data_IF_464159198039
#
_entry.id   IF_464159198039
#
_cell.length_a   1.000
_cell.length_b   1.000
_cell.length_c   1.000
_cell.angle_alpha   90.00
_cell.angle_beta   90.00
_cell.angle_gamma   90.00
#
_symmetry.space_group_name_H-M   'P 1'
#
loop_
_entity.id
_entity.type
_entity.pdbx_description
1 polymer ?
#
# COMPACT_ATOMS: atom_id res chain seq x y z
N UNK A 1 1.79 -2.13 40.62
CA UNK A 1 2.06 -1.26 39.61
C UNK A 1 1.97 -1.74 38.32
N UNK A 2 2.50 -3.35 38.01
CA UNK A 2 3.28 -3.97 37.16
C UNK A 2 1.68 -4.23 35.86
N UNK A 3 0.78 -4.60 36.89
CA UNK A 3 0.03 -4.74 35.78
C UNK A 3 -1.23 -3.79 35.17
N UNK A 4 -1.09 -2.49 35.59
CA UNK A 4 -1.22 -1.21 35.08
C UNK A 4 -0.40 -0.95 33.56
N UNK A 5 1.02 -1.32 33.49
CA UNK A 5 1.70 -1.10 33.05
C UNK A 5 1.81 -2.19 31.38
N UNK A 6 1.37 -3.69 31.97
CA UNK A 6 1.17 -4.69 30.63
C UNK A 6 -0.26 -4.11 30.12
N UNK A 7 -1.62 -3.74 30.85
CA UNK A 7 -2.45 -3.12 30.44
C UNK A 7 -2.32 -1.67 29.55
N UNK A 8 -1.87 -0.91 29.57
CA UNK A 8 -1.07 -0.06 28.91
C UNK A 8 -0.75 -0.61 27.69
N UNK A 9 0.41 -1.37 27.73
CA UNK A 9 1.56 -1.77 27.00
C UNK A 9 0.36 -2.49 25.69
N UNK A 10 -0.57 -3.20 25.78
CA UNK A 10 -1.63 -4.01 25.65
C UNK A 10 -2.23 -2.95 24.42
N UNK A 11 -2.74 -2.09 24.88
CA UNK A 11 -4.05 -1.06 24.44
C UNK A 11 -3.12 -0.15 23.37
N UNK A 12 -1.55 0.19 23.51
CA UNK A 12 -0.42 0.66 22.63
C UNK A 12 -0.56 -0.34 21.20
N UNK A 13 -0.13 -1.58 21.47
CA UNK A 13 -0.07 -2.76 20.64
C UNK A 13 -1.10 -2.61 19.56
N UNK A 14 -2.77 -2.62 20.29
CA UNK A 14 -3.99 -2.67 19.74
C UNK A 14 -3.79 -1.45 18.54
N UNK A 15 -3.75 -0.34 19.55
CA UNK A 15 -3.96 0.68 18.74
C UNK A 15 -2.98 0.89 17.34
N UNK A 16 -1.84 0.41 17.66
CA UNK A 16 -0.79 0.47 16.56
C UNK A 16 -1.01 -0.42 15.00
N UNK A 17 -1.80 -1.68 15.78
CA UNK A 17 -2.36 -2.61 14.79
C UNK A 17 -3.63 -2.18 13.56
N UNK A 18 -4.50 -1.62 14.68
CA UNK A 18 -5.60 -1.02 13.65
C UNK A 18 -5.51 0.61 12.91
N UNK A 19 -4.12 0.87 13.31
CA UNK A 19 -3.84 1.87 12.70
C UNK A 19 -3.24 1.63 11.27
N UNK A 20 -2.35 0.45 11.30
CA UNK A 20 -2.07 -0.38 10.21
C UNK A 20 -2.94 -1.07 9.44
N UNK A 21 -3.39 -1.88 10.01
CA UNK A 21 -4.69 -2.19 9.32
C UNK A 21 -5.92 -1.56 8.50
N UNK A 22 -6.33 -0.34 9.50
CA UNK A 22 -6.83 0.96 8.73
C UNK A 22 -6.13 1.47 7.03
N UNK A 23 -4.41 1.79 7.40
CA UNK A 23 -4.28 2.26 6.25
C UNK A 23 -3.75 1.65 5.31
N UNK A 24 -3.74 0.28 5.25
CA UNK A 24 -3.41 -1.06 4.41
C UNK A 24 -5.14 -1.29 3.68
N UNK A 25 -5.73 -1.20 4.36
CA UNK A 25 -7.12 -1.33 4.19
C UNK A 25 -8.16 0.17 2.78
N UNK A 26 -7.41 1.27 3.59
CA UNK A 26 -7.85 2.33 3.10
C UNK A 26 -7.22 2.16 1.77
N UNK A 27 -5.55 2.32 1.68
CA UNK A 27 -4.55 2.19 0.42
C UNK A 27 -4.77 1.79 -0.52
N UNK A 28 -5.64 1.94 -1.21
CA UNK A 28 -6.05 1.86 -2.91
C UNK A 28 -4.91 1.96 -3.96
N UNK A 29 -4.36 0.70 -3.83
CA UNK A 29 -3.23 0.37 -5.21
C UNK A 29 -3.46 0.63 -6.05
N UNK A 30 -4.03 1.92 -6.56
CA UNK A 30 -4.12 2.24 -7.90
C UNK A 30 -2.55 3.01 -7.87
N UNK A 31 -1.60 2.53 -8.14
CA UNK A 31 -0.44 3.11 -8.77
C UNK A 31 -0.63 3.46 -9.97
N UNK A 32 -0.56 4.41 -10.11
CA UNK A 32 -0.65 4.89 -11.71
C UNK A 32 0.66 5.23 -12.20
N UNK A 33 1.46 3.96 -12.09
CA UNK A 33 3.18 3.98 -12.72
C UNK A 33 2.87 4.79 -14.27
N UNK A 34 3.84 5.77 -13.94
CA UNK A 34 4.36 6.29 -15.50
C UNK A 34 4.35 5.16 -16.07
N UNK A 35 3.13 4.83 -17.24
CA UNK A 35 3.66 4.48 -18.35
C UNK A 35 4.58 4.40 -19.56
N UNK A 36 5.89 4.15 -19.33
CA UNK A 36 6.70 4.46 -20.08
C UNK A 36 6.52 4.31 -22.07
N UNK A 37 6.68 5.61 -22.67
CA UNK A 37 6.16 5.53 -23.88
C UNK A 37 6.78 4.14 -24.85
N UNK A 38 5.66 3.57 -25.22
CA UNK A 38 6.48 2.68 -25.84
C UNK A 38 7.86 2.70 -26.82
N UNK A 39 8.62 1.80 -26.92
CA UNK A 39 10.16 1.77 -27.70
C UNK A 39 9.20 2.39 -29.03
N UNK A 40 9.96 2.87 -30.02
CA UNK A 40 9.93 3.07 -31.42
C UNK A 40 10.00 2.02 -32.17
N UNK A 41 10.84 1.25 -32.04
CA UNK A 41 10.51 -0.48 -32.33
C UNK A 41 9.43 -1.50 -31.81
N UNK A 42 8.56 -1.05 -31.35
CA UNK A 42 7.37 -1.67 -31.06
C UNK A 42 6.34 -1.18 -32.00
N UNK A 43 6.60 -0.14 -32.56
CA UNK A 43 5.38 0.80 -33.51
C UNK A 43 5.47 0.02 -34.95
N UNK A 44 6.62 -0.43 -35.32
CA UNK A 44 6.22 -1.63 -36.47
C UNK A 44 5.40 -2.64 -36.41
N UNK A 45 5.03 -2.77 -34.98
CA UNK A 45 3.87 -4.15 -34.71
C UNK A 45 2.82 -3.36 -34.61
N UNK A 46 2.12 -2.42 -34.43
CA UNK A 46 1.30 -1.88 -34.28
C UNK A 46 0.38 -1.82 -35.57
N UNK A 47 -0.70 -2.94 -35.79
CA UNK A 47 -0.85 -3.48 -36.67
C UNK A 47 -1.47 -1.95 -37.65
N UNK A 48 -0.64 -2.52 -39.17
CA UNK A 48 -1.41 -1.66 -40.36
C UNK A 48 -3.25 -1.74 -40.08
N UNK A 49 -3.78 -0.93 -40.39
CA UNK A 49 -5.24 -0.86 -40.61
C UNK A 49 -5.25 -1.05 -41.31
#
# INVERSE_FOLDING_TARGET
MKGKLSKAVAKGMVSVLNTFLRADANSAACVITYQPKAPKELARYRRTK
#
